data_IF_801528308120
#
_entry.id   IF_801528308120
#
_cell.length_a   1.000
_cell.length_b   1.000
_cell.length_c   1.000
_cell.angle_alpha   90.00
_cell.angle_beta   90.00
_cell.angle_gamma   90.00
#
_symmetry.space_group_name_H-M   'P 1'
#
loop_
_entity.id
_entity.type
_entity.pdbx_description
1 polymer ?
#
# COMPACT_ATOMS: atom_id res chain seq x y z
N UNK A 1 -31.82 7.47 1.34
CA UNK A 1 -31.72 6.24 0.02
C UNK A 1 -31.04 6.18 -1.25
N UNK A 2 -29.84 5.90 -0.75
CA UNK A 2 -28.57 6.02 -1.89
C UNK A 2 -28.85 5.16 -3.28
N UNK A 3 -29.61 5.69 -4.28
CA UNK A 3 -29.59 4.45 -5.04
C UNK A 3 -28.14 4.94 -6.11
N UNK A 4 -27.38 3.71 -5.88
CA UNK A 4 -26.39 3.13 -6.61
C UNK A 4 -26.51 3.33 -8.35
N UNK A 5 -25.75 3.88 -8.60
CA UNK A 5 -25.82 3.30 -10.66
C UNK A 5 -25.51 2.45 -10.76
N UNK A 6 -26.42 1.99 -12.35
CA UNK A 6 -25.67 0.72 -12.94
C UNK A 6 -24.42 0.37 -12.99
N UNK A 7 -23.73 1.62 -13.49
CA UNK A 7 -22.07 1.37 -13.52
C UNK A 7 -21.49 1.39 -12.13
N UNK A 8 -21.73 1.76 -11.12
CA UNK A 8 -20.78 2.05 -9.90
C UNK A 8 -21.19 0.19 -9.13
N UNK A 9 -22.56 -0.20 -9.75
CA UNK A 9 -22.58 -1.57 -9.11
C UNK A 9 -21.71 -2.37 -9.95
N UNK A 10 -21.44 -2.36 -11.33
CA UNK A 10 -20.61 -3.39 -11.88
C UNK A 10 -19.30 -3.19 -11.70
N UNK A 11 -18.80 -1.85 -11.23
CA UNK A 11 -17.08 -1.42 -10.76
C UNK A 11 -17.11 -2.37 -9.12
N UNK A 12 -18.36 -2.18 -8.61
CA UNK A 12 -18.16 -2.66 -7.17
C UNK A 12 -18.26 -4.59 -7.41
N UNK A 13 -18.90 -5.31 -8.08
CA UNK A 13 -18.81 -6.59 -8.25
C UNK A 13 -17.42 -7.12 -8.90
N UNK A 14 -16.83 -6.09 -10.19
CA UNK A 14 -15.77 -6.50 -10.47
C UNK A 14 -14.81 -6.11 -9.64
N UNK A 15 -14.40 -5.74 -8.43
CA UNK A 15 -13.75 -4.88 -7.22
C UNK A 15 -13.93 -6.35 -6.12
N UNK A 16 -15.18 -6.69 -6.04
CA UNK A 16 -15.35 -7.54 -4.92
C UNK A 16 -14.35 -8.96 -5.56
N UNK A 17 -14.63 -9.51 -6.65
CA UNK A 17 -13.79 -10.50 -8.07
C UNK A 17 -12.28 -10.15 -7.86
N UNK A 18 -12.19 -9.43 -7.63
CA UNK A 18 -10.20 -9.13 -7.95
C UNK A 18 -9.75 -8.50 -6.67
N UNK A 19 -10.14 -7.86 -5.44
CA UNK A 19 -9.67 -7.08 -4.26
C UNK A 19 -8.97 -7.95 -3.12
N UNK A 20 -9.16 -9.48 -3.44
CA UNK A 20 -8.28 -10.82 -2.70
C UNK A 20 -6.73 -10.94 -3.55
N UNK A 21 -6.87 -10.43 -5.08
CA UNK A 21 -5.90 -10.26 -5.48
C UNK A 21 -4.57 -9.46 -5.29
N UNK A 22 -4.89 -7.86 -5.44
CA UNK A 22 -4.26 -6.83 -4.94
C UNK A 22 -4.27 -6.64 -3.46
N UNK A 23 -2.60 -6.21 -3.18
CA UNK A 23 -2.34 -6.34 -1.52
C UNK A 23 -2.88 -5.20 -1.03
N UNK A 24 -3.16 -5.25 0.27
CA UNK A 24 -3.79 -4.28 1.22
C UNK A 24 -2.42 -3.27 1.16
N UNK A 25 -2.50 -2.31 1.20
CA UNK A 25 -1.04 -0.99 1.18
C UNK A 25 -1.25 -0.94 2.63
N UNK A 26 -1.96 -0.58 3.38
CA UNK A 26 -2.14 -0.56 4.92
C UNK A 26 -1.49 -1.68 5.50
N UNK A 27 -2.08 -2.87 5.58
CA UNK A 27 -1.38 -3.99 5.96
C UNK A 27 -0.19 -4.07 5.39
N UNK A 28 0.64 -4.19 4.32
CA UNK A 28 2.08 -4.12 3.42
C UNK A 28 2.73 -3.08 4.46
N UNK A 29 2.11 -1.63 4.16
CA UNK A 29 3.35 -0.92 5.11
C UNK A 29 3.12 -1.13 6.45
N UNK A 30 2.41 -1.47 7.38
CA UNK A 30 2.34 -1.93 8.76
C UNK A 30 3.20 -2.74 8.60
N UNK A 31 3.13 -4.21 8.46
CA UNK A 31 4.44 -5.10 8.77
C UNK A 31 5.95 -4.58 7.68
N UNK A 32 5.86 -3.83 6.78
CA UNK A 32 7.08 -3.13 6.86
C UNK A 32 7.74 -2.59 7.48
N UNK A 33 6.95 -1.90 8.74
CA UNK A 33 7.49 -0.58 9.44
C UNK A 33 7.88 -2.00 10.87
N UNK A 34 7.14 -2.97 11.25
CA UNK A 34 7.20 -3.76 12.25
C UNK A 34 8.63 -4.35 11.74
N UNK A 35 9.18 -4.65 10.80
CA UNK A 35 10.61 -5.47 10.40
C UNK A 35 11.67 -4.16 10.56
N UNK A 36 11.11 -2.60 10.20
CA UNK A 36 11.85 -1.57 10.45
C UNK A 36 12.41 -1.58 11.84
N UNK A 37 11.41 -2.06 12.28
CA UNK A 37 11.67 -1.35 13.78
C UNK A 37 12.84 -1.91 14.44
N UNK A 38 13.81 -3.21 13.55
CA UNK A 38 14.90 -3.96 13.75
C UNK A 38 15.84 -2.55 13.28
N UNK A 39 17.09 -2.29 13.83
CA UNK A 39 18.39 -1.39 13.27
C UNK A 39 18.74 -1.84 12.14
N UNK A 40 19.05 -3.43 11.77
CA UNK A 40 19.46 -4.38 10.90
C UNK A 40 18.75 -3.87 9.69
N UNK A 41 17.64 -3.92 9.70
CA UNK A 41 16.68 -3.95 8.53
C UNK A 41 16.81 -2.42 7.95
N UNK A 42 17.11 -1.42 8.94
CA UNK A 42 16.71 0.02 8.33
C UNK A 42 18.54 0.00 8.11
N UNK A 43 19.41 -0.41 8.72
CA UNK A 43 21.04 -0.58 8.41
C UNK A 43 20.72 -0.83 6.45
N UNK A 44 20.13 -2.11 6.69
CA UNK A 44 20.34 -2.80 5.13
C UNK A 44 19.59 -2.22 4.01
N UNK A 45 18.90 -1.34 4.52
CA UNK A 45 18.09 -0.45 3.36
C UNK A 45 18.61 1.09 3.45
N UNK A 46 19.48 1.19 4.33
CA UNK A 46 20.00 2.53 4.22
C UNK A 46 19.29 3.70 5.01
N UNK A 47 17.92 3.51 5.76
CA UNK A 47 17.42 4.37 6.06
C UNK A 47 17.82 5.28 7.09
N UNK A 48 18.44 6.55 7.14
CA UNK A 48 18.80 7.07 8.38
C UNK A 48 17.53 8.61 9.08
N UNK A 49 16.50 8.32 8.01
CA UNK A 49 15.42 9.25 8.69
C UNK A 49 14.24 9.11 8.53
N UNK A 50 13.23 9.25 8.88
CA UNK A 50 11.46 8.99 8.67
C UNK A 50 11.52 9.38 6.90
N UNK A 51 11.61 10.46 6.17
CA UNK A 51 11.35 10.47 5.18
C UNK A 51 12.42 9.00 3.98
N UNK A 52 13.10 8.66 4.22
CA UNK A 52 13.62 7.95 4.09
C UNK A 52 12.89 6.55 4.30
N UNK A 53 12.41 6.23 5.18
CA UNK A 53 11.51 5.17 5.70
C UNK A 53 10.21 4.57 4.85
N UNK A 54 9.65 6.23 4.39
CA UNK A 54 8.67 6.76 3.83
C UNK A 54 9.01 6.15 2.48
N UNK A 55 9.87 6.62 1.80
CA UNK A 55 10.39 6.10 0.28
C UNK A 55 10.79 4.87 0.14
N UNK A 56 11.39 4.23 1.18
CA UNK A 56 11.52 2.46 0.87
C UNK A 56 10.30 1.93 1.15
N UNK A 57 9.37 2.06 2.09
CA UNK A 57 7.99 1.59 2.47
C UNK A 57 7.32 1.37 1.43
N UNK A 58 7.04 2.84 1.03
CA UNK A 58 5.95 2.95 -0.37
C UNK A 58 6.58 2.75 -1.47
N UNK A 59 7.59 2.89 -1.81
CA UNK A 59 8.30 2.08 -2.90
C UNK A 59 8.02 0.63 -3.54
N UNK A 60 8.21 -0.02 -1.94
CA UNK A 60 8.04 -1.47 -1.64
C UNK A 60 6.73 -1.77 -1.91
N UNK A 61 6.14 -0.92 -1.34
CA UNK A 61 4.37 -1.73 -1.38
C UNK A 61 3.93 -1.44 -2.62
N UNK A 62 4.02 0.05 -3.47
CA UNK A 62 3.60 0.40 -4.92
C UNK A 62 4.06 -1.03 -5.59
N UNK A 63 5.21 -1.37 -5.64
CA UNK A 63 6.21 -2.58 -6.57
C UNK A 63 5.25 -3.84 -6.04
N UNK A 64 4.71 -3.99 -4.99
CA UNK A 64 3.97 -5.43 -4.63
C UNK A 64 2.89 -5.37 -5.16
N UNK A 65 2.02 -4.08 -4.90
CA UNK A 65 1.07 -4.27 -5.73
C UNK A 65 0.62 -4.03 -6.90
N UNK A 66 1.91 -3.33 -7.56
CA UNK A 66 1.72 -3.70 -9.01
C UNK A 66 2.11 -5.00 -9.77
N UNK A 67 2.81 -5.78 -9.32
CA UNK A 67 2.96 -7.19 -9.10
C UNK A 67 1.84 -7.94 -9.14
N UNK A 68 0.87 -7.34 -8.68
CA UNK A 68 -0.33 -8.51 -8.43
C UNK A 68 -0.67 -9.30 -9.29
N UNK A 69 -1.51 -10.01 -9.69
CA UNK A 69 -1.61 -11.30 -10.71
C UNK A 69 -3.16 -10.68 -11.49
N UNK A 70 -2.99 -9.45 -11.46
CA UNK A 70 -4.49 -8.69 -11.60
C UNK A 70 -5.01 -8.68 -12.70
N UNK A 71 -5.77 -9.04 -13.64
CA UNK A 71 -6.38 -9.05 -14.85
C UNK A 71 -6.14 -7.38 -15.82
N UNK A 72 -5.41 -7.38 -16.68
CA UNK A 72 -5.31 -5.91 -17.35
C UNK A 72 -6.63 -5.28 -17.34
N UNK A 73 -7.81 -5.39 -17.75
CA UNK A 73 -9.50 -5.06 -17.09
C UNK A 73 -9.85 -4.36 -15.89
N UNK A 74 -8.86 -4.56 -15.18
CA UNK A 74 -8.93 -4.77 -13.44
C UNK A 74 -7.51 -3.65 -12.86
N UNK A 75 -7.10 -3.36 -13.96
CA UNK A 75 -6.10 -2.46 -13.57
C UNK A 75 -5.85 -1.27 -13.14
N UNK A 76 -6.82 -0.83 -13.07
CA UNK A 76 -7.54 0.47 -12.65
C UNK A 76 -7.69 0.15 -10.79
N UNK A 77 -7.68 -0.79 -10.34
CA UNK A 77 -8.31 -1.32 -9.07
C UNK A 77 -6.82 -1.50 -8.20
N UNK A 78 -5.59 -1.74 -9.36
CA UNK A 78 -3.87 -1.24 -8.23
C UNK A 78 -3.68 -0.03 -8.54
N UNK A 79 -4.05 0.78 -9.49
CA UNK A 79 -3.98 2.53 -9.77
C UNK A 79 -4.50 3.28 -8.31
N UNK A 80 -5.77 2.50 -8.08
CA UNK A 80 -6.40 2.91 -6.81
C UNK A 80 -5.98 2.57 -5.64
N UNK A 81 -5.32 1.70 -5.55
CA UNK A 81 -4.26 1.50 -4.23
C UNK A 81 -3.46 1.44 -4.09
N UNK A 82 -2.30 1.91 -5.23
CA UNK A 82 -1.18 2.90 -5.32
C UNK A 82 -1.48 4.06 -4.80
N UNK A 83 -2.72 4.89 -5.12
CA UNK A 83 -2.62 6.20 -4.23
C UNK A 83 -3.26 6.28 -3.16
N UNK A 84 -3.91 4.80 -3.24
CA UNK A 84 -4.27 4.98 -1.52
C UNK A 84 -2.61 4.78 -0.71
N UNK A 85 -2.55 3.85 -1.29
CA UNK A 85 -0.74 3.82 -0.66
C UNK A 85 0.11 4.80 -0.46
N UNK A 86 -0.01 5.85 -1.42
CA UNK A 86 0.85 7.26 -1.18
C UNK A 86 0.16 8.16 -0.42
N UNK A 87 -1.04 7.65 -0.22
CA UNK A 87 -1.72 8.97 1.22
C UNK A 87 -1.54 7.92 2.38
N UNK A 88 -1.56 6.75 3.12
CA UNK A 88 -1.28 6.06 4.04
C UNK A 88 -0.02 5.55 4.28
N UNK A 89 0.94 5.71 3.77
CA UNK A 89 2.07 4.83 3.79
C UNK A 89 2.94 6.19 5.08
N UNK A 90 2.79 7.60 4.46
CA UNK A 90 3.08 8.20 5.49
C UNK A 90 2.89 8.54 6.97
N UNK A 91 1.81 7.88 6.52
CA UNK A 91 0.85 8.96 8.22
C UNK A 91 1.49 7.07 9.08
N UNK A 92 1.41 5.94 8.30
CA UNK A 92 1.95 4.47 8.91
C UNK A 92 3.30 4.89 9.50
N UNK A 93 4.11 5.29 8.48
CA UNK A 93 5.61 5.15 9.03
C UNK A 93 5.85 6.32 10.26
N UNK A 94 5.15 7.47 10.18
CA UNK A 94 5.49 8.39 11.26
C UNK A 94 4.76 7.98 12.38
N UNK A 95 3.72 6.61 12.95
CA UNK A 95 3.23 6.38 14.03
C UNK A 95 3.79 5.04 14.29
N UNK A 96 4.75 4.98 12.98
CA UNK A 96 5.60 3.43 13.42
C UNK A 96 6.73 3.14 14.69
N UNK A 97 6.89 4.68 14.91
CA UNK A 97 7.79 4.58 16.21
C UNK A 97 8.80 3.94 15.91
N UNK A 98 9.77 4.10 14.59
CA UNK A 98 11.22 3.75 13.71
C UNK A 98 12.40 4.11 15.10
N UNK A 99 12.15 4.47 15.63
CA UNK A 99 13.42 5.55 16.13
C UNK A 99 14.39 5.87 15.51
N UNK A 100 13.77 6.83 14.53
CA UNK A 100 14.70 7.55 13.88
C UNK A 100 14.24 9.00 13.50
N UNK A 101 15.06 9.89 13.73
CA UNK A 101 14.49 11.64 14.17
C UNK A 101 14.18 12.30 12.89
#
# INVERSE_FOLDING_TARGET
MTVISRAEARRSKRYDEVKHLIPDAEARAGAMCEDLQHPAEREAHGIEDIEDAVAVVLEETKQKIRDAPVPADAQTFVDDEIDRAEAVVPEIVRHADLGVE
#
